data_IF_330909087632
#
_entry.id   IF_330909087632
#
_cell.length_a   1.000
_cell.length_b   1.000
_cell.length_c   1.000
_cell.angle_alpha   90.00
_cell.angle_beta   90.00
_cell.angle_gamma   90.00
#
_symmetry.space_group_name_H-M   'P 1'
#
loop_
_entity.id
_entity.type
_entity.pdbx_description
1 polymer ?
#
# COMPACT_ATOMS: atom_id res chain seq x y z
N UNK A 1 -12.72 11.63 20.59
CA UNK A 1 -11.89 11.70 19.33
C UNK A 1 -10.68 12.07 18.96
N UNK A 2 -10.16 12.23 19.98
CA UNK A 2 -8.63 12.42 20.33
C UNK A 2 -8.22 11.41 20.53
N UNK A 3 -8.86 10.71 21.93
CA UNK A 3 -8.73 9.48 22.41
C UNK A 3 -8.83 8.41 21.29
N UNK A 4 -9.31 8.37 20.26
CA UNK A 4 -9.59 7.47 19.37
C UNK A 4 -8.75 7.69 18.06
N UNK A 5 -7.91 8.59 18.09
CA UNK A 5 -7.04 8.63 17.12
C UNK A 5 -5.66 8.33 17.88
N UNK A 6 -5.18 8.63 19.00
CA UNK A 6 -4.00 8.31 19.77
C UNK A 6 -4.34 6.55 20.14
N UNK A 7 -5.43 5.92 20.09
CA UNK A 7 -5.37 4.30 20.34
C UNK A 7 -5.01 4.15 18.79
N UNK A 8 -5.55 4.59 17.64
CA UNK A 8 -5.26 4.24 16.07
C UNK A 8 -3.93 4.06 16.21
N UNK A 9 -2.77 5.06 16.39
CA UNK A 9 -1.97 5.46 16.74
C UNK A 9 -0.79 4.42 17.40
N UNK A 10 -1.24 4.27 18.97
CA UNK A 10 -0.70 3.21 19.79
C UNK A 10 -1.00 1.64 19.08
N UNK A 11 -2.46 1.80 18.46
CA UNK A 11 -2.08 0.35 17.55
C UNK A 11 -1.24 -0.30 16.63
N UNK A 12 -0.68 0.79 15.64
CA UNK A 12 0.18 0.94 14.94
C UNK A 12 1.34 0.31 15.56
N UNK A 13 1.84 0.48 16.47
CA UNK A 13 2.80 0.14 17.73
C UNK A 13 2.97 -1.09 18.03
N UNK A 14 1.56 -1.45 18.82
CA UNK A 14 1.11 -2.80 19.69
C UNK A 14 1.60 -3.90 18.18
N UNK A 15 1.04 -3.06 17.08
CA UNK A 15 0.81 -4.43 15.63
C UNK A 15 1.89 -4.53 15.25
N UNK A 16 3.14 -3.82 15.34
CA UNK A 16 4.41 -3.77 14.68
C UNK A 16 4.35 -3.33 13.20
N UNK A 17 3.27 -2.58 12.93
CA UNK A 17 3.26 -2.27 11.73
C UNK A 17 4.47 -1.48 10.84
N UNK A 18 5.37 -0.65 11.30
CA UNK A 18 6.56 -0.73 10.72
C UNK A 18 7.54 -1.53 10.58
N UNK A 19 7.50 -2.23 11.39
CA UNK A 19 8.15 -3.89 10.42
C UNK A 19 7.91 -4.74 9.64
N UNK A 20 6.62 -4.81 9.69
CA UNK A 20 5.62 -5.59 8.47
C UNK A 20 5.82 -4.35 7.42
N UNK A 21 5.62 -3.31 7.47
CA UNK A 21 6.25 -2.27 6.16
C UNK A 21 7.20 -2.38 5.46
N UNK A 22 8.29 -2.60 6.56
CA UNK A 22 9.54 -2.36 6.33
C UNK A 22 10.23 -3.64 5.30
N UNK A 23 9.57 -4.97 6.30
CA UNK A 23 10.12 -5.90 5.13
C UNK A 23 9.27 -6.07 3.87
N UNK A 24 7.67 -5.71 3.88
CA UNK A 24 7.07 -5.43 2.34
C UNK A 24 7.67 -4.63 1.57
N UNK A 25 8.62 -3.28 1.93
CA UNK A 25 9.29 -2.78 1.00
C UNK A 25 10.72 -3.04 0.49
N UNK A 26 11.19 -3.97 1.44
CA UNK A 26 12.37 -4.93 1.15
C UNK A 26 11.94 -6.00 0.35
N UNK A 27 10.80 -6.56 0.16
CA UNK A 27 11.12 -7.85 -0.81
C UNK A 27 10.39 -7.09 -1.80
N UNK A 28 9.96 -6.15 -2.06
CA UNK A 28 9.71 -5.70 -3.35
C UNK A 28 10.64 -4.99 -4.01
N UNK A 29 11.52 -4.09 -3.30
CA UNK A 29 12.65 -3.59 -3.93
C UNK A 29 13.28 -4.85 -4.16
N UNK A 30 13.85 -6.44 -3.65
CA UNK A 30 14.32 -6.90 -4.19
C UNK A 30 13.76 -7.82 -5.08
N UNK A 31 12.64 -8.39 -5.39
CA UNK A 31 11.85 -8.51 -6.74
C UNK A 31 12.45 -7.40 -7.71
N UNK A 32 12.10 -6.02 -7.27
CA UNK A 32 12.46 -5.12 -8.32
C UNK A 32 13.98 -5.14 -9.13
N UNK A 33 15.03 -5.58 -7.90
CA UNK A 33 16.61 -5.67 -8.67
C UNK A 33 16.53 -7.24 -9.27
N UNK A 34 15.93 -7.74 -8.98
CA UNK A 34 15.85 -9.23 -9.52
C UNK A 34 15.46 -8.97 -10.97
N UNK A 35 14.11 -8.52 -11.11
CA UNK A 35 13.70 -8.62 -12.19
C UNK A 35 14.56 -7.48 -13.20
N UNK A 36 15.53 -6.32 -12.86
CA UNK A 36 16.34 -5.38 -13.21
C UNK A 36 17.29 -6.53 -14.00
N UNK A 37 18.19 -7.20 -13.41
CA UNK A 37 19.16 -7.73 -13.50
C UNK A 37 19.13 -8.90 -14.72
N UNK A 38 17.96 -9.53 -14.39
CA UNK A 38 17.10 -10.43 -15.63
C UNK A 38 16.88 -9.44 -16.80
N UNK A 39 16.16 -9.12 -16.56
CA UNK A 39 16.11 -7.94 -18.37
C UNK A 39 17.17 -7.78 -18.79
N UNK A 40 18.34 -7.20 -17.89
CA UNK A 40 19.58 -6.58 -18.44
C UNK A 40 20.52 -8.09 -18.99
N UNK A 41 20.14 -9.14 -17.77
CA UNK A 41 20.98 -9.95 -18.81
C UNK A 41 20.07 -10.44 -19.98
N UNK A 42 18.86 -10.63 -20.16
CA UNK A 42 18.29 -11.17 -21.79
C UNK A 42 18.76 -10.18 -22.78
N UNK A 43 18.19 -8.54 -22.13
CA UNK A 43 18.74 -7.74 -23.15
C UNK A 43 19.98 -7.63 -23.97
N UNK A 44 20.93 -7.32 -22.92
CA UNK A 44 22.41 -6.90 -23.48
C UNK A 44 23.30 -8.67 -23.50
N UNK A 45 23.14 -9.86 -22.69
CA UNK A 45 23.64 -10.95 -22.57
C UNK A 45 23.33 -12.31 -23.50
N UNK A 46 22.25 -11.64 -24.79
CA UNK A 46 21.90 -12.63 -25.73
C UNK A 46 22.59 -13.10 -27.04
N UNK A 47 23.75 -12.81 -27.31
CA UNK A 47 24.56 -13.40 -28.29
C UNK A 47 24.93 -14.66 -29.33
N UNK A 48 24.88 -15.06 -27.66
CA UNK A 48 25.43 -17.06 -28.17
C UNK A 48 24.11 -18.13 -27.37
N UNK A 49 22.74 -17.97 -27.99
CA UNK A 49 22.45 -18.86 -27.65
C UNK A 49 21.88 -19.78 -29.59
N UNK A 50 22.65 -21.29 -29.45
CA UNK A 50 22.44 -21.45 -30.15
C UNK A 50 20.91 -22.12 -30.05
N UNK A 51 19.69 -22.12 -30.90
CA UNK A 51 18.07 -22.12 -30.62
C UNK A 51 18.00 -23.50 -31.36
N UNK A 52 17.81 -24.30 -31.23
CA UNK A 52 17.55 -25.61 -32.05
C UNK A 52 16.62 -26.11 -30.92
N UNK A 53 15.93 -25.70 -29.88
CA UNK A 53 14.42 -25.51 -29.72
C UNK A 53 13.61 -25.29 -29.62
N UNK A 54 11.91 -25.86 -30.58
CA UNK A 54 11.19 -25.14 -31.11
C UNK A 54 10.30 -24.78 -29.83
N UNK A 55 10.55 -24.93 -28.37
CA UNK A 55 9.64 -24.80 -27.16
C UNK A 55 10.55 -22.93 -26.46
N UNK A 56 11.93 -22.67 -26.95
CA UNK A 56 12.11 -21.62 -26.45
C UNK A 56 12.24 -20.59 -26.47
N UNK A 57 11.35 -19.58 -27.81
CA UNK A 57 10.48 -18.74 -28.01
C UNK A 57 9.42 -18.05 -26.77
N UNK A 58 8.81 -19.12 -26.71
CA UNK A 58 8.01 -18.76 -26.39
C UNK A 58 7.98 -19.05 -24.70
N UNK A 59 8.61 -19.84 -24.31
CA UNK A 59 9.20 -19.23 -22.90
C UNK A 59 10.15 -18.51 -22.50
N UNK A 60 10.82 -18.22 -23.54
CA UNK A 60 11.55 -16.63 -23.51
C UNK A 60 10.86 -15.26 -23.19
N UNK A 61 9.28 -15.38 -24.14
CA UNK A 61 8.13 -14.58 -23.70
C UNK A 61 7.79 -14.37 -22.73
N UNK A 62 7.01 -15.82 -22.02
CA UNK A 62 6.14 -15.78 -20.91
C UNK A 62 7.67 -15.47 -20.00
N UNK A 63 8.65 -15.71 -19.86
CA UNK A 63 9.93 -14.53 -19.32
C UNK A 63 9.88 -13.18 -18.77
N UNK A 64 10.07 -12.96 -20.22
CA UNK A 64 9.77 -11.51 -19.97
C UNK A 64 8.73 -11.01 -20.09
N UNK A 65 7.91 -10.87 -19.97
CA UNK A 65 5.95 -10.81 -19.31
C UNK A 65 6.23 -10.82 -17.78
N UNK A 66 6.31 -11.78 -17.02
CA UNK A 66 6.73 -11.87 -16.26
C UNK A 66 7.84 -10.95 -15.43
N UNK A 67 9.04 -10.81 -15.71
CA UNK A 67 9.61 -9.91 -15.10
C UNK A 67 9.40 -8.31 -15.19
N UNK A 68 8.41 -8.47 -16.33
CA UNK A 68 8.11 -6.47 -16.17
C UNK A 68 6.67 -6.84 -15.28
N UNK A 69 5.92 -7.57 -15.23
CA UNK A 69 4.88 -7.27 -14.16
C UNK A 69 4.85 -8.00 -13.01
N UNK A 70 6.80 -8.51 -12.59
CA UNK A 70 6.47 -8.73 -11.00
C UNK A 70 6.92 -7.21 -10.08
N UNK A 71 7.62 -6.40 -10.57
CA UNK A 71 7.56 -5.24 -9.83
C UNK A 71 6.44 -4.52 -9.37
N UNK A 72 5.52 -4.64 -10.70
CA UNK A 72 3.96 -4.09 -10.19
C UNK A 72 3.05 -5.06 -9.70
N UNK A 73 3.51 -6.35 -9.44
CA UNK A 73 2.48 -7.41 -8.53
C UNK A 73 2.97 -6.70 -7.17
N UNK A 74 4.40 -6.62 -7.17
CA UNK A 74 5.51 -6.60 -5.81
C UNK A 74 4.57 -4.90 -5.21
N UNK A 75 4.59 -4.29 -5.97
CA UNK A 75 3.82 -2.72 -5.53
C UNK A 75 2.58 -3.09 -5.18
N UNK A 76 1.40 -3.52 -5.91
CA UNK A 76 0.45 -3.91 -5.24
C UNK A 76 -0.23 -4.59 -4.37
N UNK A 77 0.85 -5.80 -4.35
CA UNK A 77 0.52 -6.85 -2.69
C UNK A 77 1.13 -5.58 -1.82
N UNK A 78 2.19 -4.84 -1.93
CA UNK A 78 2.54 -3.80 -0.53
C UNK A 78 1.35 -2.53 -0.50
N UNK A 79 0.87 -2.37 -1.19
CA UNK A 79 -0.58 -1.41 -0.87
C UNK A 79 -1.60 -2.27 0.06
N UNK A 80 -1.93 -3.51 -0.92
CA UNK A 80 -2.87 -3.86 -0.49
C UNK A 80 -2.60 -4.54 1.45
N UNK A 81 -1.30 -4.86 1.96
CA UNK A 81 -1.06 -4.92 3.00
C UNK A 81 -1.14 -4.22 3.46
N UNK A 82 -0.74 -2.86 3.28
CA UNK A 82 -0.59 -1.06 4.03
C UNK A 82 -2.01 -1.38 4.47
N UNK A 83 -3.05 -1.06 2.98
CA UNK A 83 -4.49 -0.91 3.38
C UNK A 83 -4.79 -1.70 4.57
N UNK A 84 -4.75 -3.08 4.70
CA UNK A 84 -5.22 -4.39 5.51
C UNK A 84 -4.46 -3.75 7.32
N UNK A 85 -3.38 -2.89 7.20
CA UNK A 85 -2.51 -2.69 8.40
C UNK A 85 -3.63 -1.57 9.46
N UNK A 86 -3.94 -0.39 8.11
CA UNK A 86 -5.24 0.61 8.73
C UNK A 86 -6.01 -0.28 9.36
N UNK A 87 -6.95 -0.87 8.60
CA UNK A 87 -8.21 -1.65 9.08
C UNK A 87 -7.77 -2.38 10.20
N UNK A 88 -6.78 -2.78 10.66
CA UNK A 88 -6.45 -3.19 11.87
C UNK A 88 -6.27 -2.72 12.96
N UNK A 89 -5.36 -2.04 12.60
CA UNK A 89 -5.32 -0.63 13.74
C UNK A 89 -6.70 -0.01 14.25
N UNK A 90 -7.49 0.01 13.12
CA UNK A 90 -9.13 0.82 13.55
C UNK A 90 -9.41 -0.33 14.28
N UNK A 91 -9.40 -1.29 14.44
CA UNK A 91 -9.96 -2.69 14.85
C UNK A 91 -8.95 -2.87 16.34
N UNK A 92 -7.93 -2.65 16.47
CA UNK A 92 -7.08 -3.04 17.77
C UNK A 92 -7.15 -1.42 18.66
N UNK A 93 -7.57 -0.18 17.70
CA UNK A 93 -7.45 0.74 18.42
C UNK A 93 -8.66 1.13 19.21
N UNK A 94 -9.92 0.54 18.07
CA UNK A 94 -11.50 0.85 18.95
C UNK A 94 -11.58 -0.22 19.96
N UNK A 95 -10.52 -1.45 20.42
CA UNK A 95 -10.54 -2.34 21.11
C UNK A 95 -10.58 -1.96 22.28
N UNK A 96 -9.08 -0.90 22.45
CA UNK A 96 -8.08 -0.27 23.15
C UNK A 96 -9.06 0.76 23.88
N UNK A 97 -10.11 1.47 23.11
CA UNK A 97 -10.68 2.48 23.72
C UNK A 97 -11.75 1.87 24.40
N UNK A 98 -12.78 0.90 23.88
CA UNK A 98 -14.18 -0.09 24.03
C UNK A 98 -14.40 1.17 23.03
N UNK A 99 -14.39 2.05 22.13
CA UNK A 99 -15.31 3.36 22.11
C UNK A 99 -15.08 3.79 20.33
N UNK A 100 -15.64 2.60 19.26
CA UNK A 100 -15.24 2.49 17.97
C UNK A 100 -15.59 4.40 17.41
N UNK A 101 -16.94 4.68 18.34
CA UNK A 101 -17.23 5.71 17.46
C UNK A 101 -16.53 7.14 17.95
N UNK A 102 -15.67 7.34 18.86
CA UNK A 102 -14.71 7.97 18.68
C UNK A 102 -13.72 8.62 17.55
N UNK A 103 -13.32 7.28 17.60
CA UNK A 103 -12.51 6.95 15.83
C UNK A 103 -13.25 7.51 14.77
N UNK A 104 -14.49 6.81 14.56
CA UNK A 104 -15.21 7.03 13.60
C UNK A 104 -15.29 8.39 13.43
N UNK A 105 -15.70 9.09 14.16
CA UNK A 105 -16.61 10.54 14.12
C UNK A 105 -15.05 11.85 14.17
N UNK A 106 -14.11 11.13 14.28
CA UNK A 106 -12.94 12.15 14.16
C UNK A 106 -12.63 12.03 12.16
N UNK A 107 -12.44 10.48 11.84
CA UNK A 107 -12.41 10.58 10.56
C UNK A 107 -13.50 11.12 9.86
N UNK A 108 -14.81 11.16 10.22
CA UNK A 108 -16.00 11.87 9.50
C UNK A 108 -15.45 13.67 9.50
N UNK A 109 -14.98 13.87 10.58
CA UNK A 109 -14.82 15.40 10.59
C UNK A 109 -13.35 15.70 9.43
N UNK A 110 -12.74 14.86 10.04
CA UNK A 110 -11.06 14.82 8.71
C UNK A 110 -11.41 14.80 7.21
N UNK A 111 -12.72 13.85 7.07
CA UNK A 111 -12.98 13.84 5.39
C UNK A 111 -13.71 14.69 5.13
N UNK A 112 -14.73 15.73 6.36
CA UNK A 112 -15.44 16.85 5.72
C UNK A 112 -14.84 17.99 5.33
N UNK A 113 -13.18 17.92 5.77
CA UNK A 113 -12.53 19.11 6.15
C UNK A 113 -11.40 19.23 5.18
N UNK A 114 -11.73 18.37 3.42
CA UNK A 114 -10.12 18.05 3.24
C UNK A 114 -9.05 19.18 2.16
N UNK A 115 -8.61 19.68 3.40
CA UNK A 115 -7.46 20.94 3.14
C UNK A 115 -6.29 20.34 2.69
N UNK A 116 -6.27 20.49 1.39
CA UNK A 116 -4.62 20.14 1.20
C UNK A 116 -3.55 20.82 1.61
N UNK A 117 -2.81 20.24 2.60
CA UNK A 117 -1.60 20.48 3.04
C UNK A 117 -0.69 20.73 2.06
N UNK A 118 -0.38 21.75 2.34
CA UNK A 118 0.44 22.85 1.43
C UNK A 118 2.64 22.33 1.39
N UNK A 119 2.53 20.98 2.22
CA UNK A 119 3.92 20.74 2.39
C UNK A 119 3.76 19.40 2.38
N UNK A 120 2.51 18.60 1.82
CA UNK A 120 2.68 17.34 2.17
C UNK A 120 3.69 16.60 0.85
N UNK A 121 4.40 15.88 0.57
CA UNK A 121 4.65 14.95 -0.17
C UNK A 121 4.56 13.85 -0.34
N UNK A 122 4.81 12.74 -1.37
CA UNK A 122 4.73 11.58 -2.02
C UNK A 122 5.09 10.87 -1.07
N UNK A 123 6.66 11.35 -0.71
CA UNK A 123 7.76 10.73 0.63
C UNK A 123 6.86 10.49 1.49
N UNK A 124 6.13 11.40 2.40
CA UNK A 124 5.70 11.77 3.85
C UNK A 124 3.93 11.72 3.62
N UNK A 125 3.17 11.31 2.67
CA UNK A 125 1.74 11.18 2.34
C UNK A 125 1.47 9.78 3.67
N UNK A 126 2.33 8.47 3.48
CA UNK A 126 1.83 7.70 4.18
C UNK A 126 2.08 8.17 6.04
N UNK A 127 2.57 9.18 6.43
CA UNK A 127 2.54 9.95 7.35
C UNK A 127 1.40 10.02 8.24
N UNK A 128 0.17 11.01 7.30
CA UNK A 128 -0.98 11.16 7.47
C UNK A 128 -1.84 10.47 7.35
N UNK A 129 -2.98 10.38 8.45
CA UNK A 129 -4.20 9.42 8.55
C UNK A 129 -5.42 9.42 7.49
N UNK A 130 -5.52 10.75 6.81
CA UNK A 130 -5.61 10.56 5.35
C UNK A 130 -4.96 11.36 3.86
N UNK A 131 -5.50 11.14 3.02
CA UNK A 131 -5.08 11.46 2.12
C UNK A 131 -4.61 12.96 1.84
N UNK A 132 -3.57 13.37 2.45
CA UNK A 132 -3.28 14.71 2.45
C UNK A 132 -3.49 15.50 0.85
N UNK A 133 -3.54 15.28 0.09
CA UNK A 133 -3.62 15.67 -1.60
C UNK A 133 -5.02 15.73 -1.85
N UNK A 134 -5.89 15.82 -1.23
CA UNK A 134 -7.24 15.77 -1.13
C UNK A 134 -8.03 15.28 -1.96
N UNK A 135 -9.72 15.35 -2.46
CA UNK A 135 -10.07 14.75 -2.86
C UNK A 135 -9.67 14.36 -4.58
N UNK A 136 -9.43 15.42 -5.19
CA UNK A 136 -8.82 15.38 -6.55
C UNK A 136 -7.90 14.44 -7.20
N UNK A 137 -6.95 14.27 -5.93
CA UNK A 137 -6.15 13.31 -6.29
C UNK A 137 -6.76 11.56 -6.38
N UNK A 138 -7.85 11.04 -6.37
CA UNK A 138 -8.44 9.69 -5.80
C UNK A 138 -9.41 9.40 -6.88
N UNK A 139 -9.26 9.93 -8.32
CA UNK A 139 -9.75 10.06 -9.37
C UNK A 139 -9.30 9.06 -10.31
N UNK A 140 -9.60 7.63 -10.31
CA UNK A 140 -9.22 6.89 -11.89
C UNK A 140 -8.62 5.32 -11.20
N UNK A 141 -7.25 5.52 -12.19
CA UNK A 141 -5.77 4.25 -11.55
C UNK A 141 -5.43 4.75 -10.27
N UNK A 142 -5.34 6.24 -10.16
CA UNK A 142 -4.50 6.37 -8.77
C UNK A 142 -5.17 6.03 -7.31
N UNK A 143 -6.81 5.31 -7.30
CA UNK A 143 -7.45 5.56 -6.23
C UNK A 143 -6.69 3.49 -5.96
N UNK A 144 -5.83 3.16 -6.95
CA UNK A 144 -5.25 1.62 -6.42
C UNK A 144 -3.78 2.24 -5.68
N UNK A 145 -3.43 2.99 -5.78
CA UNK A 145 -1.86 3.44 -5.77
C UNK A 145 -2.57 4.30 -4.12
N UNK A 146 -3.18 4.55 -3.32
CA UNK A 146 -3.36 5.05 -2.30
C UNK A 146 -3.26 4.11 -1.10
N UNK A 147 -2.34 4.51 -0.23
CA UNK A 147 -1.63 4.06 0.50
C UNK A 147 -2.98 3.99 1.93
N UNK A 148 -4.02 4.51 2.22
CA UNK A 148 -4.74 4.41 2.62
C UNK A 148 -6.14 4.26 2.26
N UNK A 149 -6.67 3.31 2.60
CA UNK A 149 -8.67 2.62 2.43
C UNK A 149 -9.24 3.91 2.45
N UNK A 150 -10.56 4.21 1.74
CA UNK A 150 -11.20 5.16 1.63
C UNK A 150 -11.82 5.39 3.22
N UNK A 151 -11.97 6.50 3.65
CA UNK A 151 -12.33 6.98 5.17
C UNK A 151 -13.98 6.45 4.86
N UNK A 152 -15.03 6.31 4.16
CA UNK A 152 -16.26 5.95 4.45
C UNK A 152 -16.32 4.25 4.76
N UNK A 153 -15.41 3.70 3.93
CA UNK A 153 -15.36 2.15 4.39
C UNK A 153 -14.93 2.17 6.17
N UNK A 154 -13.76 2.50 6.39
CA UNK A 154 -13.19 2.43 7.43
C UNK A 154 -14.72 3.13 8.20
N UNK A 155 -15.32 4.59 8.10
CA UNK A 155 -16.15 4.64 9.32
C UNK A 155 -17.35 3.57 9.16
N UNK A 156 -17.79 3.17 7.99
CA UNK A 156 -18.83 2.06 8.05
C UNK A 156 -18.40 1.01 9.11
N UNK A 157 -17.44 0.03 8.78
CA UNK A 157 -16.75 -0.80 9.87
C UNK A 157 -16.36 -0.44 11.09
N UNK A 158 -16.53 0.53 11.17
CA UNK A 158 -16.50 1.10 13.04
C UNK A 158 -17.44 1.00 13.66
N UNK A 159 -18.25 1.81 12.58
CA UNK A 159 -19.67 1.67 13.29
C UNK A 159 -20.38 0.49 13.42
N UNK A 160 -20.17 -0.60 12.64
CA UNK A 160 -20.28 -1.88 12.78
C UNK A 160 -19.92 -2.87 14.02
N UNK A 161 -19.01 -2.60 14.49
CA UNK A 161 -17.91 -2.87 15.53
C UNK A 161 -18.94 -2.42 17.51
N UNK A 162 -20.18 -2.51 17.03
CA UNK A 162 -20.92 -1.73 18.44
C UNK A 162 -21.51 -3.28 18.94
#
# INVERSE_FOLDING_TARGET
>A
ELEGVLAHELAHIGNRDILVATVAVILAGFVAILSDIFLRGHLFGGRNRNNNSRGGGALAIIGLVLIVLAPIFATLIRLAISRRREYLADASGALLTRYPEGLASALEKIGAHPAPLARASDATAHLFISNPFGARAARGLHHLFLTHPPLVERIKLLREMR
#
